data_IF_104497913121
#
_entry.id   IF_104497913121
#
_cell.length_a   1.000
_cell.length_b   1.000
_cell.length_c   1.000
_cell.angle_alpha   90.00
_cell.angle_beta   90.00
_cell.angle_gamma   90.00
#
_symmetry.space_group_name_H-M   'P 1'
#
loop_
_entity.id
_entity.type
_entity.pdbx_description
1 polymer ?
#
# COMPACT_ATOMS: atom_id res chain seq x y z
N UNK A 1 -17.76 -4.26 5.48
CA UNK A 1 -16.66 -3.24 4.96
C UNK A 1 -15.62 -4.21 4.11
N UNK A 2 -15.54 -3.84 3.04
CA UNK A 2 -14.81 -4.68 1.73
C UNK A 2 -13.15 -4.30 2.01
N UNK A 3 -12.41 -5.62 1.53
CA UNK A 3 -10.95 -5.01 1.72
C UNK A 3 -10.17 -3.88 0.90
N UNK A 4 -10.82 -3.54 -0.53
CA UNK A 4 -10.68 -2.66 -1.32
C UNK A 4 -11.15 -1.26 -0.66
N UNK A 5 -11.88 -0.98 0.36
CA UNK A 5 -12.43 0.00 1.08
C UNK A 5 -11.26 0.18 2.30
N UNK A 6 -10.51 -0.96 2.79
CA UNK A 6 -9.93 -0.27 4.03
C UNK A 6 -8.71 -0.16 3.31
N UNK A 7 -8.03 -0.58 1.85
CA UNK A 7 -6.79 0.07 1.71
C UNK A 7 -7.40 1.79 0.82
N UNK A 8 -8.38 1.79 0.60
CA UNK A 8 -8.19 2.92 0.71
C UNK A 8 -8.28 3.94 1.74
N UNK A 9 -9.26 2.97 3.06
CA UNK A 9 -9.18 3.92 3.91
C UNK A 9 -7.54 4.60 4.30
N UNK A 10 -6.73 3.29 4.49
CA UNK A 10 -5.26 3.18 4.74
C UNK A 10 -4.73 4.41 3.77
N UNK A 11 -4.83 4.86 2.27
CA UNK A 11 -4.41 5.56 1.51
C UNK A 11 -5.02 7.11 1.99
N UNK A 12 -5.95 7.22 2.50
CA UNK A 12 -6.34 8.60 3.40
C UNK A 12 -5.63 9.49 4.38
N UNK A 13 -5.10 7.82 5.02
CA UNK A 13 -4.60 8.30 6.55
C UNK A 13 -2.89 8.53 6.10
N UNK A 14 -2.27 7.71 5.36
CA UNK A 14 -1.20 8.13 5.02
C UNK A 14 -0.89 9.37 4.35
N UNK A 15 -2.07 9.39 3.44
CA UNK A 15 -1.53 11.13 2.66
C UNK A 15 -1.65 12.07 3.85
N UNK A 16 -2.39 12.09 4.88
CA UNK A 16 -2.92 13.04 5.71
C UNK A 16 -1.01 12.58 6.97
N UNK A 17 -0.92 11.73 7.27
CA UNK A 17 0.60 11.28 7.76
C UNK A 17 1.31 11.88 7.14
N UNK A 18 2.02 11.79 5.86
CA UNK A 18 2.86 12.41 4.86
C UNK A 18 2.84 14.32 5.09
N UNK A 19 1.26 14.61 5.18
CA UNK A 19 1.67 16.19 5.28
C UNK A 19 2.05 16.85 6.60
N UNK A 20 1.41 15.59 7.75
CA UNK A 20 2.10 15.77 9.30
C UNK A 20 3.23 15.86 9.33
N UNK A 21 4.11 14.98 8.69
CA UNK A 21 5.34 14.72 9.02
C UNK A 21 6.41 15.81 8.05
N UNK A 22 5.83 16.29 6.82
CA UNK A 22 6.61 17.01 6.50
C UNK A 22 6.71 18.49 7.02
N UNK A 23 5.44 18.67 7.98
CA UNK A 23 5.28 19.86 9.00
C UNK A 23 6.37 20.10 9.83
N UNK A 24 6.19 18.59 10.73
CA UNK A 24 7.60 17.91 11.72
C UNK A 24 9.06 18.37 10.80
N UNK A 25 9.10 17.69 9.97
CA UNK A 25 10.64 17.91 9.44
C UNK A 25 10.55 19.44 9.14
N UNK A 26 9.86 20.15 8.88
CA UNK A 26 10.20 21.65 8.89
C UNK A 26 10.22 22.60 10.17
N UNK A 27 9.77 22.29 11.29
CA UNK A 27 9.61 22.47 12.96
C UNK A 27 10.96 21.48 13.19
N UNK A 28 11.70 20.64 13.10
CA UNK A 28 12.74 19.57 13.48
C UNK A 28 14.17 20.91 13.90
N UNK A 29 13.98 21.04 15.08
CA UNK A 29 15.26 21.45 15.62
C UNK A 29 16.65 21.34 15.19
N UNK A 30 17.07 20.00 14.80
CA UNK A 30 18.53 18.85 14.18
C UNK A 30 18.35 18.23 12.68
N UNK A 31 19.25 19.17 11.93
CA UNK A 31 19.58 18.32 10.87
C UNK A 31 19.28 16.43 10.71
N UNK A 32 20.04 16.03 11.56
CA UNK A 32 19.52 14.36 12.18
C UNK A 32 18.53 14.11 11.81
N UNK A 33 17.88 15.21 12.94
CA UNK A 33 16.11 14.30 12.53
C UNK A 33 15.30 14.74 11.74
N UNK A 34 15.79 16.01 10.58
CA UNK A 34 15.36 15.96 9.53
C UNK A 34 15.37 15.19 8.36
N UNK A 35 16.82 14.18 8.49
CA UNK A 35 17.17 13.29 7.99
C UNK A 35 16.53 12.10 7.84
N UNK A 36 16.33 11.64 9.65
CA UNK A 36 15.21 10.70 10.01
C UNK A 36 13.79 10.78 9.20
N UNK A 37 13.23 11.72 9.38
CA UNK A 37 11.58 12.14 9.39
C UNK A 37 11.55 12.25 7.54
N UNK A 38 12.29 12.58 6.90
CA UNK A 38 12.34 12.46 5.86
C UNK A 38 12.29 11.39 5.16
N UNK A 39 13.75 10.12 5.58
CA UNK A 39 13.36 8.89 5.34
C UNK A 39 12.74 7.78 5.47
N UNK A 40 11.74 8.34 6.63
CA UNK A 40 10.08 8.16 6.58
C UNK A 40 9.31 8.47 6.01
N UNK A 41 9.12 9.73 5.47
CA UNK A 41 8.51 9.86 4.77
C UNK A 41 8.24 9.27 3.08
N UNK A 42 10.00 9.38 2.72
CA UNK A 42 10.19 8.36 1.40
C UNK A 42 10.05 6.88 1.63
N UNK A 43 10.06 6.69 2.61
CA UNK A 43 9.41 4.85 2.74
C UNK A 43 8.13 4.81 3.04
N UNK A 44 7.05 5.92 3.47
CA UNK A 44 5.97 5.55 3.24
C UNK A 44 4.82 5.93 2.21
N UNK A 45 5.76 6.79 1.32
CA UNK A 45 5.24 6.68 -0.05
C UNK A 45 5.07 5.72 -0.68
N UNK A 46 6.71 5.13 -0.95
CA UNK A 46 6.89 3.56 -1.44
C UNK A 46 5.44 2.59 -1.19
N UNK A 47 5.47 2.60 0.68
CA UNK A 47 4.20 1.70 0.91
C UNK A 47 2.78 1.93 0.07
N UNK A 48 2.59 3.48 0.02
CA UNK A 48 1.33 4.29 -0.97
C UNK A 48 1.00 3.56 -1.72
N UNK A 49 2.47 3.29 -2.68
CA UNK A 49 2.69 3.00 -4.27
C UNK A 49 2.05 1.53 -4.38
N UNK A 50 2.55 0.91 -3.40
CA UNK A 50 2.71 -0.71 -3.54
C UNK A 50 0.84 -1.28 -2.98
N UNK A 51 0.30 -0.30 -2.01
CA UNK A 51 -1.05 -0.54 -1.74
C UNK A 51 -1.75 0.18 -3.20
N UNK A 52 -1.24 1.08 -3.77
CA UNK A 52 -2.23 1.50 -5.03
C UNK A 52 -2.41 0.45 -6.07
N UNK A 53 -0.88 0.13 -6.35
CA UNK A 53 -0.42 -1.62 -6.92
C UNK A 53 -1.60 -2.17 -7.06
N UNK A 54 -1.62 -2.80 -5.88
CA UNK A 54 -2.95 -3.22 -5.70
C UNK A 54 -4.14 -3.14 -5.70
N UNK A 55 -4.67 -2.14 -5.94
CA UNK A 55 -5.83 -2.09 -6.00
C UNK A 55 -5.84 -1.66 -7.46
N UNK A 56 -4.98 -1.06 -8.03
CA UNK A 56 -5.06 -1.30 -9.36
C UNK A 56 -5.55 -2.77 -10.08
N UNK A 57 -4.59 -3.63 -10.07
CA UNK A 57 -4.09 -4.83 -9.71
C UNK A 57 -5.59 -5.73 -9.79
N UNK A 58 -6.59 -5.50 -8.86
CA UNK A 58 -7.57 -6.18 -8.51
C UNK A 58 -9.04 -5.28 -8.97
N UNK A 59 -9.13 -4.34 -9.41
CA UNK A 59 -9.95 -3.92 -10.39
C UNK A 59 -9.82 -4.40 -12.18
N UNK A 60 -9.38 -5.01 -12.73
CA UNK A 60 -9.46 -5.57 -13.65
C UNK A 60 -10.06 -7.19 -14.26
N UNK A 61 -10.88 -7.62 -13.15
CA UNK A 61 -11.23 -9.09 -12.87
C UNK A 61 -12.46 -9.60 -12.75
N UNK A 62 -13.54 -8.92 -14.24
CA UNK A 62 -14.33 -9.65 -14.60
C UNK A 62 -14.62 -9.52 -16.38
N UNK A 63 -14.47 -10.20 -17.05
CA UNK A 63 -15.07 -11.98 -17.13
C UNK A 63 -14.85 -12.71 -18.21
N UNK A 64 -13.47 -13.80 -18.17
CA UNK A 64 -13.57 -14.59 -19.15
C UNK A 64 -14.38 -16.12 -18.64
N UNK A 65 -15.42 -16.30 -19.54
CA UNK A 65 -16.08 -17.58 -19.56
C UNK A 65 -15.07 -18.43 -20.22
N UNK A 66 -14.04 -18.88 -19.59
CA UNK A 66 -13.24 -20.08 -19.65
C UNK A 66 -11.90 -20.22 -18.85
N UNK A 67 -12.69 -20.86 -17.60
CA UNK A 67 -11.77 -21.48 -16.64
C UNK A 67 -10.21 -21.56 -17.53
N UNK A 68 -8.99 -21.44 -17.43
CA UNK A 68 -7.72 -22.48 -17.60
C UNK A 68 -7.47 -23.32 -17.02
N UNK A 69 -8.01 -24.35 -17.75
CA UNK A 69 -8.00 -25.93 -17.81
C UNK A 69 -6.53 -26.19 -17.06
N UNK A 70 -6.65 -26.41 -15.79
CA UNK A 70 -5.32 -27.53 -15.25
C UNK A 70 -4.77 -26.87 -13.98
N UNK A 71 -5.14 -27.30 -12.76
CA UNK A 71 -4.64 -27.30 -11.58
C UNK A 71 -5.15 -28.69 -10.94
N UNK A 72 -4.31 -30.12 -10.81
CA UNK A 72 -4.66 -30.50 -10.28
C UNK A 72 -4.76 -30.82 -8.94
N UNK A 73 -6.25 -31.18 -8.39
CA UNK A 73 -5.92 -31.14 -6.91
C UNK A 73 -5.01 -31.53 -6.13
N UNK A 74 -4.93 -31.01 -4.82
CA UNK A 74 -3.88 -30.89 -3.90
C UNK A 74 -3.82 -32.98 -3.22
N UNK A 75 -3.08 -34.05 -4.10
CA UNK A 75 -2.77 -34.69 -2.96
C UNK A 75 -2.29 -34.59 -1.71
N UNK A 76 -3.10 -35.14 -0.55
CA UNK A 76 -3.08 -35.03 0.93
C UNK A 76 -2.39 -36.31 0.75
N UNK A 77 -1.15 -36.50 1.15
CA UNK A 77 -0.17 -37.58 1.51
C UNK A 77 -0.55 -37.88 2.95
N UNK A 78 -1.28 -39.21 2.82
CA UNK A 78 -1.28 -40.26 4.41
C UNK A 78 0.69 -40.48 5.20
#
# INVERSE_FOLDING_TARGET
MDWRDKIRRVLELDQTELALWSEIAAGAPSEKLRVIIRAMIEREKEEMHTLQSILASHGGWYHDPAGPSGYPPYSEKD
#
